data_IF_141738984985
#
_entry.id   IF_141738984985
#
_cell.length_a   1.000
_cell.length_b   1.000
_cell.length_c   1.000
_cell.angle_alpha   90.00
_cell.angle_beta   90.00
_cell.angle_gamma   90.00
#
_symmetry.space_group_name_H-M   'P 1'
#
loop_
_entity.id
_entity.type
_entity.pdbx_description
1 polymer ?
#
# COMPACT_ATOMS: atom_id res chain seq x y z
N UNK A 1 6.12 -18.70 10.10
CA UNK A 1 6.18 -17.66 8.88
C UNK A 1 6.86 -16.49 9.57
N UNK A 2 7.48 -15.51 9.11
CA UNK A 2 7.91 -14.64 9.21
C UNK A 2 7.27 -13.36 8.39
N UNK A 3 7.22 -12.01 9.11
CA UNK A 3 6.59 -10.73 8.01
C UNK A 3 7.34 -10.31 6.33
N UNK A 4 8.87 -10.77 6.86
CA UNK A 4 9.26 -10.84 5.90
C UNK A 4 9.22 -11.60 4.34
N UNK A 5 8.37 -13.03 4.81
CA UNK A 5 8.57 -14.28 4.04
C UNK A 5 7.08 -13.82 3.06
N UNK A 6 5.90 -12.99 3.90
CA UNK A 6 4.71 -12.12 3.24
C UNK A 6 4.78 -11.55 2.44
N UNK A 7 4.28 -12.04 1.17
CA UNK A 7 4.29 -11.34 -0.50
C UNK A 7 3.81 -10.28 -0.57
N UNK A 8 2.88 -10.37 0.24
CA UNK A 8 1.88 -8.48 0.45
C UNK A 8 2.43 -7.91 1.14
N UNK A 9 3.84 -7.82 1.87
CA UNK A 9 4.03 -6.89 2.77
C UNK A 9 5.46 -6.07 2.07
N UNK A 10 5.85 -7.42 1.68
CA UNK A 10 7.76 -7.60 0.39
C UNK A 10 7.06 -6.40 -0.61
N UNK A 11 5.70 -6.55 -1.33
CA UNK A 11 5.24 -5.89 -2.44
C UNK A 11 4.82 -4.27 -2.00
N UNK A 12 4.09 -4.45 -0.68
CA UNK A 12 3.41 -3.32 -0.47
C UNK A 12 4.88 -2.21 -0.30
N UNK A 13 5.96 -2.78 0.49
CA UNK A 13 7.18 -1.94 0.27
C UNK A 13 8.02 -1.13 -0.71
N UNK A 14 7.87 -2.73 -1.50
CA UNK A 14 8.83 -2.02 -2.84
C UNK A 14 7.51 -0.83 -3.98
N UNK A 15 6.90 -0.91 -3.61
CA UNK A 15 5.79 -0.11 -4.24
C UNK A 15 5.66 1.24 -3.39
N UNK A 16 6.15 1.57 -2.39
CA UNK A 16 6.08 2.04 -1.54
C UNK A 16 7.44 2.93 -1.79
N UNK A 17 8.46 2.16 -1.90
CA UNK A 17 10.09 2.58 -2.33
C UNK A 17 10.19 3.39 -3.61
N UNK A 18 9.24 2.56 -4.49
CA UNK A 18 9.03 3.44 -5.97
C UNK A 18 8.35 4.75 -5.73
N UNK A 19 7.52 5.08 -4.89
CA UNK A 19 6.90 6.21 -4.80
C UNK A 19 7.64 6.99 -4.06
N UNK A 20 8.42 6.78 -2.93
CA UNK A 20 9.61 7.92 -1.84
C UNK A 20 10.17 8.27 -3.42
N UNK A 21 11.03 7.36 -4.03
CA UNK A 21 12.16 7.74 -5.05
C UNK A 21 11.17 9.07 -6.07
N UNK A 22 9.85 8.27 -6.06
CA UNK A 22 9.23 9.54 -7.25
C UNK A 22 8.84 10.90 -6.39
N UNK A 23 8.37 10.97 -5.68
CA UNK A 23 8.39 12.03 -4.50
C UNK A 23 9.53 12.84 -4.14
N UNK A 24 10.56 12.22 -3.46
CA UNK A 24 12.00 13.08 -3.69
C UNK A 24 12.39 14.03 -4.88
N UNK A 25 12.18 13.41 -6.14
CA UNK A 25 12.13 14.37 -7.77
C UNK A 25 11.47 15.17 -7.53
N UNK A 26 10.27 15.51 -6.75
CA UNK A 26 8.86 16.53 -7.06
C UNK A 26 9.78 17.77 -7.31
N UNK A 27 9.10 19.30 -7.34
CA UNK A 27 9.55 20.35 -6.98
C UNK A 27 9.36 20.64 -5.85
N UNK A 28 9.52 21.37 -4.90
CA UNK A 28 8.97 22.03 -3.56
C UNK A 28 7.33 22.03 -3.24
N UNK A 29 6.88 22.60 -4.06
CA UNK A 29 5.64 23.04 -4.02
C UNK A 29 4.25 21.48 -4.03
N UNK A 30 4.67 20.37 -5.07
CA UNK A 30 4.31 19.29 -5.41
C UNK A 30 4.85 18.76 -4.36
N UNK A 31 6.13 18.52 -3.83
CA UNK A 31 6.29 17.53 -2.82
C UNK A 31 5.85 18.27 -1.36
N UNK A 32 5.27 19.24 -1.10
CA UNK A 32 4.87 19.69 -0.02
C UNK A 32 3.13 19.65 0.60
N UNK A 33 2.21 19.70 -0.86
CA UNK A 33 1.03 19.33 -0.87
C UNK A 33 0.97 17.91 -1.45
N UNK A 34 0.63 17.19 -2.67
CA UNK A 34 0.53 16.43 -3.02
C UNK A 34 1.82 15.00 -2.58
N UNK A 35 3.27 15.52 -3.07
CA UNK A 35 3.85 13.79 -2.76
C UNK A 35 4.15 14.09 -1.35
N UNK A 36 3.97 14.53 -0.09
CA UNK A 36 4.03 14.13 1.51
C UNK A 36 2.57 12.47 1.59
N UNK A 37 1.38 13.73 0.61
CA UNK A 37 0.30 12.92 0.95
C UNK A 37 0.44 11.52 0.31
N UNK A 38 1.48 11.06 -0.93
CA UNK A 38 1.53 10.15 -1.60
C UNK A 38 2.43 9.07 -0.96
N UNK A 39 3.75 9.95 -0.56
CA UNK A 39 4.11 8.85 0.44
C UNK A 39 4.14 8.31 1.45
N UNK A 40 2.95 9.17 2.29
CA UNK A 40 2.33 8.70 3.45
C UNK A 40 1.64 7.26 3.17
N UNK A 41 0.60 7.84 2.10
CA UNK A 41 -0.25 6.84 1.76
C UNK A 41 0.10 5.48 1.54
N UNK A 42 1.27 5.38 0.78
CA UNK A 42 1.96 4.44 0.26
C UNK A 42 2.81 3.46 1.18
N UNK A 43 3.66 4.35 2.33
CA UNK A 43 3.94 3.53 3.03
C UNK A 43 3.49 3.07 4.37
N UNK A 44 2.15 3.57 4.62
CA UNK A 44 0.97 2.92 5.60
C UNK A 44 0.73 1.89 4.85
N UNK A 45 0.78 1.45 4.06
CA UNK A 45 0.31 0.31 3.04
C UNK A 45 0.93 -0.93 4.20
N UNK A 46 2.11 -0.70 3.81
CA UNK A 46 3.57 -1.94 4.49
C UNK A 46 2.95 -2.34 5.87
N UNK A 47 3.24 -0.75 6.54
CA UNK A 47 3.13 -0.21 8.07
C UNK A 47 1.75 -1.10 8.63
N UNK A 48 0.99 -1.07 8.31
CA UNK A 48 -0.58 -1.36 8.44
C UNK A 48 -0.38 -3.42 8.43
N UNK A 49 0.25 -3.99 7.53
CA UNK A 49 0.46 -5.29 7.35
C UNK A 49 1.01 -5.87 8.49
N UNK A 50 1.86 -5.03 8.76
CA UNK A 50 3.23 -4.96 9.63
C UNK A 50 2.98 -5.28 11.21
N UNK A 51 2.00 -4.32 11.34
CA UNK A 51 1.18 -4.00 12.83
C UNK A 51 0.22 -4.82 12.75
N UNK A 52 -0.85 -5.22 12.02
CA UNK A 52 -1.56 -6.53 11.45
C UNK A 52 -1.19 -7.74 12.30
N UNK A 53 0.22 -8.27 11.52
CA UNK A 53 0.77 -9.16 11.42
C UNK A 53 1.68 -9.37 12.57
N UNK A 54 1.63 -8.99 13.96
CA UNK A 54 2.54 -9.06 14.63
C UNK A 54 1.09 -8.69 16.24
N UNK A 55 -0.25 -8.45 16.04
CA UNK A 55 -1.22 -8.98 16.40
C UNK A 55 -1.75 -10.60 16.72
N UNK A 56 -1.68 -10.58 18.47
CA UNK A 56 -2.49 -12.08 18.57
C UNK A 56 -3.56 -12.38 17.95
N UNK A 57 -4.66 -11.90 18.10
CA UNK A 57 -5.76 -12.05 17.46
C UNK A 57 -6.01 -11.99 15.93
N UNK A 58 -6.72 -13.34 15.18
CA UNK A 58 -6.86 -13.19 13.81
C UNK A 58 -8.01 -11.85 12.90
N UNK A 59 -8.73 -11.54 14.02
CA UNK A 59 -9.75 -10.17 14.09
C UNK A 59 -9.04 -8.89 14.10
N UNK A 60 -8.08 -9.01 14.92
CA UNK A 60 -6.92 -7.66 15.11
C UNK A 60 -6.59 -7.14 13.28
N UNK A 61 -5.61 -8.35 13.17
CA UNK A 61 -4.69 -8.28 12.18
C UNK A 61 -5.72 -8.48 10.87
N UNK A 62 -6.91 -8.55 11.08
CA UNK A 62 -7.93 -8.18 9.43
C UNK A 62 -8.18 -6.98 9.72
N UNK A 63 -8.29 -6.52 10.74
CA UNK A 63 -8.90 -4.75 11.02
C UNK A 63 -7.65 -4.16 10.36
N UNK A 64 -6.46 -4.51 10.67
CA UNK A 64 -5.32 -3.67 10.00
C UNK A 64 -4.86 -3.97 8.66
N UNK A 65 -5.30 -5.03 8.10
CA UNK A 65 -5.60 -5.34 6.72
C UNK A 65 -6.28 -4.18 5.83
N UNK A 66 -7.59 -4.41 6.40
CA UNK A 66 -8.42 -3.12 5.79
C UNK A 66 -7.69 -1.96 5.85
N UNK A 67 -7.15 -1.53 6.66
CA UNK A 67 -6.25 0.23 7.24
C UNK A 67 -5.71 -0.07 5.83
N UNK A 68 -4.57 -0.78 5.50
CA UNK A 68 -3.80 -1.37 4.64
C UNK A 68 -4.30 -0.97 3.17
N UNK A 69 -5.90 -1.74 3.07
CA UNK A 69 -6.53 -1.21 1.91
C UNK A 69 -7.54 -0.45 1.71
N UNK A 70 -7.24 0.81 2.48
CA UNK A 70 -7.88 1.92 2.78
C UNK A 70 -6.73 3.25 2.51
N UNK A 71 -5.18 2.91 2.85
CA UNK A 71 -4.01 3.77 2.59
C UNK A 71 -3.79 3.05 1.05
N UNK A 72 -4.23 1.98 0.90
CA UNK A 72 -3.80 1.83 -1.23
C UNK A 72 -4.57 2.66 -1.61
N UNK A 73 -6.45 3.00 -1.38
CA UNK A 73 -6.91 3.42 -2.09
C UNK A 73 -7.03 4.32 -1.86
N UNK A 74 -6.00 5.28 -1.08
CA UNK A 74 -5.68 6.83 -0.79
C UNK A 74 -4.50 7.20 -1.71
N UNK A 75 -3.54 5.88 -1.80
CA UNK A 75 -2.40 6.29 -2.65
C UNK A 75 -2.75 6.14 -4.04
N UNK A 76 -3.86 5.33 -5.06
CA UNK A 76 -4.47 5.73 -5.65
C UNK A 76 -4.67 6.85 -6.07
N UNK A 77 -5.87 7.13 -5.31
CA UNK A 77 -5.97 8.65 -5.52
C UNK A 77 -5.09 9.81 -5.36
N UNK A 78 -4.00 9.97 -4.51
CA UNK A 78 -3.23 10.64 -4.75
C UNK A 78 -2.28 10.47 -5.98
N UNK A 79 -2.11 9.85 -6.27
CA UNK A 79 -1.45 9.09 -7.76
C UNK A 79 -2.01 9.53 -9.10
N UNK A 80 -3.49 9.35 -9.06
CA UNK A 80 -4.25 9.34 -10.31
C UNK A 80 -3.95 11.22 -10.24
N UNK A 81 -4.12 11.98 -9.15
CA UNK A 81 -3.78 13.22 -9.28
C UNK A 81 -2.59 13.98 -9.66
N UNK A 82 -1.31 12.88 -9.27
CA UNK A 82 -0.54 13.48 -9.85
C UNK A 82 -0.29 13.50 -11.49
N UNK A 83 -0.91 12.64 -11.87
CA UNK A 83 -1.09 12.12 -13.30
C UNK A 83 -1.85 13.19 -14.38
N UNK A 84 -2.84 13.55 -13.41
CA UNK A 84 -3.89 14.78 -13.76
C UNK A 84 -3.34 16.34 -14.13
N UNK A 85 -2.22 16.25 -13.13
CA UNK A 85 -1.55 17.68 -12.74
C UNK A 85 -0.38 17.08 -13.65
N UNK A 86 0.19 16.38 -14.36
CA UNK A 86 0.88 16.55 -15.10
C UNK A 86 2.31 16.47 -14.57
N UNK A 87 2.10 15.74 -13.17
CA UNK A 87 3.52 15.96 -12.16
C UNK A 87 4.55 14.63 -12.41
N UNK A 88 3.84 13.47 -13.32
CA UNK A 88 4.49 12.58 -13.62
C UNK A 88 3.77 11.83 -15.01
N UNK A 89 4.35 11.45 -15.68
CA UNK A 89 4.83 10.74 -16.96
C UNK A 89 3.07 9.59 -16.89
N UNK A 90 2.22 9.79 -18.09
CA UNK A 90 1.35 8.69 -17.85
C UNK A 90 1.66 6.99 -18.24
N UNK A 91 2.98 6.66 -18.81
CA UNK A 91 3.81 5.37 -18.65
C UNK A 91 4.32 4.74 -17.08
N UNK A 92 4.76 5.83 -16.47
CA UNK A 92 4.80 5.55 -14.90
C UNK A 92 3.57 5.49 -13.91
N UNK A 93 2.73 6.47 -14.28
CA UNK A 93 1.63 6.13 -13.89
C UNK A 93 0.69 5.32 -13.96
N UNK A 94 0.38 4.44 -14.75
CA UNK A 94 -0.36 3.14 -15.28
C UNK A 94 0.65 2.12 -14.68
N UNK A 95 1.77 1.97 -14.73
CA UNK A 95 3.47 1.29 -14.26
C UNK A 95 2.64 1.21 -12.95
N UNK A 96 2.51 2.49 -12.28
CA UNK A 96 2.52 2.20 -10.61
C UNK A 96 0.63 2.26 -9.90
N UNK A 97 0.11 2.49 -10.58
CA UNK A 97 -1.50 2.22 -10.73
C UNK A 97 -1.83 0.57 -10.86
N UNK A 98 -1.39 -0.15 -11.59
CA UNK A 98 -1.37 -1.68 -12.28
C UNK A 98 -0.84 -2.29 -11.39
N UNK A 99 0.34 -2.19 -10.64
CA UNK A 99 1.26 -2.62 -9.08
C UNK A 99 -0.10 -2.59 -7.95
N UNK A 100 -0.24 -1.50 -8.06
CA UNK A 100 -1.10 -0.99 -6.80
C UNK A 100 -2.54 -1.91 -6.64
N UNK A 101 -3.09 -1.84 -7.66
CA UNK A 101 -4.27 -2.80 -8.56
C UNK A 101 -4.07 -4.62 -8.13
N UNK A 102 -2.68 -4.79 -8.63
CA UNK A 102 -2.60 -6.22 -8.01
C UNK A 102 -2.40 -6.79 -6.49
N UNK A 103 -1.48 -5.15 -6.02
CA UNK A 103 -1.59 -5.77 -4.14
C UNK A 103 -2.86 -5.65 -4.02
N UNK A 104 -3.78 -5.00 -4.43
CA UNK A 104 -5.18 -5.13 -3.82
C UNK A 104 -6.13 -6.47 -4.13
N UNK A 105 -5.73 -6.92 -5.06
CA UNK A 105 -5.96 -8.16 -5.18
C UNK A 105 -5.52 -9.08 -4.39
N UNK A 106 -4.12 -9.27 -4.35
CA UNK A 106 -3.48 -9.94 -3.45
C UNK A 106 -3.62 -9.63 -1.69
N UNK A 107 -3.96 -8.31 -1.56
CA UNK A 107 -4.20 -8.12 0.09
C UNK A 107 -5.69 -8.86 0.52
N UNK A 108 -6.67 -8.55 -0.46
CA UNK A 108 -7.86 -8.56 -0.44
C UNK A 108 -8.26 -10.37 -0.65
N UNK A 109 -7.33 -10.71 -1.32
CA UNK A 109 -7.03 -12.64 -0.86
C UNK A 109 -6.94 -13.49 0.56
N UNK A 110 -5.45 -12.37 0.95
CA UNK A 110 -4.75 -12.88 2.27
C UNK A 110 -5.62 -12.39 3.71
N UNK A 111 -6.50 -11.36 3.28
CA UNK A 111 -7.98 -10.65 3.97
C UNK A 111 -9.03 -12.09 4.28
N UNK A 112 -9.45 -12.77 3.46
CA UNK A 112 -9.93 -13.64 2.93
C UNK A 112 -9.81 -14.68 4.00
N UNK A 113 -8.26 -15.20 3.70
CA UNK A 113 -7.88 -16.18 4.34
C UNK A 113 -7.72 -16.10 5.98
N UNK A 114 -7.83 -14.85 6.16
CA UNK A 114 -7.45 -14.68 7.91
C UNK A 114 -8.69 -14.93 8.53
N UNK A 115 -8.83 -16.13 9.60
CA UNK A 115 -10.20 -16.62 10.52
C UNK A 115 -10.56 -17.23 9.89
N UNK A 116 -10.19 -18.00 8.75
CA UNK A 116 -10.26 -19.54 8.35
C UNK A 116 -9.62 -20.86 9.06
N UNK A 117 -8.22 -20.44 9.50
CA UNK A 117 -7.22 -21.11 10.13
C UNK A 117 -7.83 -21.29 11.49
N UNK A 118 -9.16 -20.85 12.28
CA UNK A 118 -9.37 -20.90 13.76
C UNK A 118 -10.91 -21.87 13.67
N UNK A 119 -11.10 -22.60 12.59
CA UNK A 119 -11.99 -23.97 13.25
C UNK A 119 -11.46 -25.43 12.88
N UNK A 120 -10.05 -25.57 12.28
CA UNK A 120 -9.86 -26.50 12.68
C UNK A 120 -9.13 -26.52 14.22
N UNK A 121 -9.59 -27.11 15.28
CA UNK A 121 -9.35 -27.19 16.67
C UNK A 121 -10.55 -27.66 17.01
#
# INVERSE_FOLDING_TARGET
MKLEELRIYQRANEISDEIWHLVTKMSYFEKDTIGKQLARSADSISANIAEGYGRFFYKENRQFCFYSRGSLTETQNWLGKCNRRQIIDSALYKKLDDQLNDLHKSLNAYIKTLGETANDN
#
